data_IF_031719378670
#
_entry.id   IF_031719378670
#
_cell.length_a   1.000
_cell.length_b   1.000
_cell.length_c   1.000
_cell.angle_alpha   90.00
_cell.angle_beta   90.00
_cell.angle_gamma   90.00
#
_symmetry.space_group_name_H-M   'P 1'
#
loop_
_entity.id
_entity.type
_entity.pdbx_description
1 polymer ?
#
# COMPACT_ATOMS: atom_id res chain seq x y z
N UNK A 1 -15.56 -7.36 3.67
CA UNK A 1 -14.75 -8.78 3.43
C UNK A 1 -13.44 -7.82 4.31
N UNK A 2 -12.82 -8.84 4.83
CA UNK A 2 -11.42 -8.67 5.96
C UNK A 2 -10.53 -9.17 4.95
N UNK A 3 -9.93 -7.80 5.07
CA UNK A 3 -8.19 -7.49 4.38
C UNK A 3 -7.00 -8.84 4.49
N UNK A 4 -6.87 -9.36 3.37
CA UNK A 4 -5.56 -9.72 3.27
C UNK A 4 -4.22 -9.71 2.71
N UNK A 5 -3.02 -10.67 3.16
CA UNK A 5 -1.59 -9.87 2.58
C UNK A 5 -1.83 -10.00 1.33
N UNK A 6 -2.37 -10.94 0.54
CA UNK A 6 -2.25 -11.12 -0.82
C UNK A 6 -2.65 -9.81 -1.49
N UNK A 7 -4.10 -9.93 -1.12
CA UNK A 7 -4.63 -8.21 -1.59
C UNK A 7 -4.19 -7.33 -1.15
N UNK A 8 -2.95 -6.97 -0.29
CA UNK A 8 -1.78 -5.70 0.38
C UNK A 8 -0.82 -5.83 -0.93
N UNK A 9 -0.11 -7.21 -1.42
CA UNK A 9 0.49 -7.41 -2.49
C UNK A 9 0.42 -7.21 -3.65
N UNK A 10 -1.21 -7.62 -3.90
CA UNK A 10 -1.55 -7.13 -4.79
C UNK A 10 -0.89 -5.72 -5.27
N UNK A 11 -2.12 -5.38 -4.85
CA UNK A 11 -2.18 -3.68 -4.47
C UNK A 11 -0.89 -3.00 -4.34
N UNK A 12 0.17 -3.10 -3.70
CA UNK A 12 1.56 -3.00 -4.03
C UNK A 12 2.23 -3.01 -5.98
N UNK A 13 2.17 -4.45 -5.98
CA UNK A 13 2.30 -4.62 -7.15
C UNK A 13 1.38 -3.70 -8.25
N UNK A 14 0.25 -3.39 -7.69
CA UNK A 14 -0.04 -2.34 -9.04
C UNK A 14 0.42 -1.25 -9.08
N UNK A 15 1.13 -0.78 -7.62
CA UNK A 15 1.73 0.80 -7.53
C UNK A 15 2.73 0.61 -8.40
N UNK A 16 3.71 -0.33 -7.81
CA UNK A 16 4.91 -0.58 -8.62
C UNK A 16 4.45 -0.61 -10.13
N UNK A 17 3.39 -0.59 -10.88
CA UNK A 17 3.41 -0.64 -12.07
C UNK A 17 3.08 0.81 -12.53
N UNK A 18 3.01 1.80 -12.09
CA UNK A 18 2.93 3.43 -12.07
C UNK A 18 4.37 3.98 -11.97
N UNK A 19 5.31 3.59 -11.40
CA UNK A 19 6.30 4.25 -10.40
C UNK A 19 7.02 4.68 -11.71
N UNK A 20 7.26 6.26 -11.75
CA UNK A 20 8.17 6.94 -12.89
C UNK A 20 7.50 7.47 -14.25
N UNK A 21 6.22 6.89 -13.94
CA UNK A 21 5.27 6.82 -15.65
C UNK A 21 3.99 8.26 -14.90
N UNK A 22 3.54 7.84 -13.75
CA UNK A 22 2.20 8.25 -12.82
C UNK A 22 2.31 8.39 -11.69
N UNK A 23 3.55 9.02 -11.13
CA UNK A 23 3.87 8.82 -9.68
C UNK A 23 2.73 9.49 -8.59
N UNK A 24 1.95 10.64 -9.66
CA UNK A 24 0.79 11.37 -8.46
C UNK A 24 -0.44 10.31 -8.42
N UNK A 25 -0.56 9.23 -9.15
CA UNK A 25 -1.48 8.10 -9.66
C UNK A 25 -1.13 7.17 -8.59
N UNK A 26 0.40 6.93 -8.23
CA UNK A 26 1.01 5.62 -7.34
C UNK A 26 0.97 6.27 -6.73
N UNK A 27 0.87 7.70 -6.03
CA UNK A 27 0.80 8.00 -4.56
C UNK A 27 -0.37 7.91 -4.00
N UNK A 28 -1.47 8.40 -4.64
CA UNK A 28 -2.88 7.86 -3.99
C UNK A 28 -3.26 6.75 -3.83
N UNK A 29 -2.61 5.98 -4.78
CA UNK A 29 -2.67 4.31 -4.49
C UNK A 29 -2.39 4.04 -3.36
N UNK A 30 -0.97 4.77 -2.51
CA UNK A 30 -0.71 4.15 -1.64
C UNK A 30 -1.19 4.64 -0.62
N UNK A 31 -1.89 6.09 -0.52
CA UNK A 31 -2.30 6.83 0.37
C UNK A 31 -3.79 5.67 0.99
N UNK A 32 -4.69 5.44 0.06
CA UNK A 32 -5.35 4.37 0.16
C UNK A 32 -5.03 3.14 0.62
N UNK A 33 -3.98 2.45 0.03
CA UNK A 33 -3.52 1.32 0.92
C UNK A 33 -2.74 1.67 1.97
N UNK A 34 -2.67 2.20 2.67
CA UNK A 34 -2.27 2.30 4.05
C UNK A 34 -3.25 2.90 4.87
N UNK A 35 -4.14 3.44 4.36
CA UNK A 35 -5.80 4.15 5.02
C UNK A 35 -6.47 2.76 5.38
N UNK A 36 -6.68 2.10 4.19
CA UNK A 36 -7.38 0.23 4.56
C UNK A 36 -6.39 -0.39 5.59
N UNK A 37 -5.36 -0.47 5.44
CA UNK A 37 -4.56 -1.50 5.83
C UNK A 37 -4.97 -1.08 7.42
N UNK A 38 -4.99 0.22 8.11
CA UNK A 38 -5.11 1.24 9.60
C UNK A 38 -6.61 0.56 9.54
N UNK A 39 -7.35 1.00 9.03
CA UNK A 39 -8.63 0.35 9.15
C UNK A 39 -8.91 -0.69 9.19
N UNK A 40 -8.47 -1.99 8.50
CA UNK A 40 -8.58 -3.34 8.94
C UNK A 40 -7.56 -3.73 9.97
N UNK A 41 -6.74 -3.11 10.46
CA UNK A 41 -6.13 -2.97 11.86
C UNK A 41 -6.69 -2.77 13.18
N UNK A 42 -7.52 -1.56 12.97
CA UNK A 42 -8.28 -1.03 14.24
C UNK A 42 -9.81 -1.81 13.89
N UNK A 43 -10.18 -2.30 12.77
CA UNK A 43 -11.30 -3.68 13.04
C UNK A 43 -11.05 -4.67 13.68
N UNK A 44 -9.63 -4.77 14.00
CA UNK A 44 -9.42 -6.46 14.28
C UNK A 44 -8.81 -7.40 13.53
N UNK A 45 -8.30 -6.53 12.66
CA UNK A 45 -7.76 -7.76 11.60
C UNK A 45 -6.78 -9.24 12.38
N UNK A 46 -6.77 -10.01 12.11
CA UNK A 46 -6.31 -11.52 12.70
C UNK A 46 -4.71 -11.28 12.37
N UNK A 47 -4.33 -10.61 11.59
CA UNK A 47 -2.64 -10.70 10.71
C UNK A 47 -2.44 -9.36 10.85
N UNK A 48 -2.39 -8.53 11.96
CA UNK A 48 -2.55 -7.01 11.43
C UNK A 48 -0.77 -6.70 11.19
N UNK A 49 0.01 -7.62 11.72
CA UNK A 49 1.80 -7.37 11.54
C UNK A 49 2.22 -7.76 10.12
N UNK A 50 1.07 -8.65 9.26
CA UNK A 50 1.78 -9.03 8.17
C UNK A 50 1.00 -8.40 7.60
N UNK A 51 -0.27 -7.47 7.38
CA UNK A 51 -0.46 -6.90 6.62
C UNK A 51 -0.01 -5.18 7.15
N UNK A 52 0.55 -4.99 7.52
CA UNK A 52 1.39 -3.86 7.54
C UNK A 52 2.63 -4.00 6.96
N UNK A 53 3.55 -4.96 7.67
CA UNK A 53 4.54 -5.32 7.10
C UNK A 53 4.50 -5.74 5.13
N UNK A 54 3.16 -6.03 4.94
CA UNK A 54 3.42 -6.00 3.30
C UNK A 54 3.11 -5.31 2.94
N UNK A 55 2.43 -3.65 3.27
CA UNK A 55 1.71 -2.46 2.54
C UNK A 55 3.16 -1.76 2.46
N UNK A 56 4.38 -1.74 4.31
CA UNK A 56 5.04 -0.92 3.71
C UNK A 56 6.18 -1.09 2.43
N UNK A 57 6.35 -2.30 2.31
CA UNK A 57 7.00 -2.60 0.91
C UNK A 57 6.57 -1.61 -0.37
N UNK A 58 5.81 -1.15 0.00
CA UNK A 58 5.55 0.43 -0.91
C UNK A 58 6.39 1.67 -0.96
N UNK A 59 6.95 1.38 0.65
CA UNK A 59 8.10 2.44 0.43
C UNK A 59 9.32 2.33 -0.43
N UNK A 60 9.53 1.00 -0.50
CA UNK A 60 10.58 0.30 -1.53
C UNK A 60 10.64 0.30 -2.67
N UNK A 61 9.58 1.79 -3.54
CA UNK A 61 9.20 1.85 -4.44
C UNK A 61 9.56 3.38 -4.73
N UNK A 62 9.89 3.26 -6.02
CA UNK A 62 10.51 4.40 -7.09
C UNK A 62 9.69 5.56 -7.22
N UNK A 63 8.95 5.94 -5.97
CA UNK A 63 7.84 7.08 -7.04
C UNK A 63 8.27 7.96 -6.48
N UNK A 64 8.31 9.23 -7.59
CA UNK A 64 9.31 10.54 -6.85
C UNK A 64 8.29 11.75 -6.26
N UNK A 65 8.49 11.63 -4.95
CA UNK A 65 7.61 12.79 -4.21
C UNK A 65 7.56 14.25 -4.89
N UNK A 66 6.40 14.84 -4.30
CA UNK A 66 6.72 16.17 -4.30
C UNK A 66 7.96 17.29 -4.46
N UNK A 67 8.93 16.90 -3.15
CA UNK A 67 9.73 17.10 -2.67
C UNK A 67 10.85 16.66 -3.04
N UNK A 68 11.11 15.38 -4.31
CA UNK A 68 12.00 14.92 -5.13
C UNK A 68 12.36 15.25 -6.48
#
# INVERSE_FOLDING_TARGET
MTMNVKEVETRVAKIATLQGQADGEAHGLEDDLFLDVLKAIASGARNPVELAAAAIKSADLNIKRWTE
#
